data_IF_907298092766
#
_entry.id   IF_907298092766
#
_cell.length_a   1.000
_cell.length_b   1.000
_cell.length_c   1.000
_cell.angle_alpha   90.00
_cell.angle_beta   90.00
_cell.angle_gamma   90.00
#
_symmetry.space_group_name_H-M   'P 1'
#
loop_
_entity.id
_entity.type
_entity.pdbx_description
1 polymer ?
#
# COMPACT_ATOMS: atom_id res chain seq x y z
N UNK A 1 2.98 -44.33 -6.83
CA UNK A 1 3.62 -45.36 -6.41
C UNK A 1 5.17 -44.68 -6.78
N UNK A 2 5.46 -43.19 -6.52
CA UNK A 2 7.08 -42.47 -7.00
C UNK A 2 7.10 -41.75 -5.59
N UNK A 3 6.88 -41.28 -4.79
CA UNK A 3 6.89 -40.44 -2.83
C UNK A 3 7.52 -41.60 -2.32
N UNK A 4 7.75 -42.97 -2.18
CA UNK A 4 8.39 -43.51 -1.35
C UNK A 4 10.16 -44.35 -1.53
N UNK A 5 10.42 -43.69 -2.25
CA UNK A 5 11.89 -43.83 -2.89
C UNK A 5 12.96 -42.73 -2.15
N UNK A 6 12.54 -41.90 -1.68
CA UNK A 6 13.58 -40.96 -1.24
C UNK A 6 13.70 -41.12 0.31
N UNK A 7 12.63 -41.26 0.95
CA UNK A 7 12.76 -41.15 2.70
C UNK A 7 13.55 -42.69 3.11
N UNK A 8 13.70 -43.23 2.47
CA UNK A 8 14.65 -44.75 2.83
C UNK A 8 16.10 -44.01 2.93
N UNK A 9 16.52 -43.82 1.42
CA UNK A 9 17.98 -42.86 1.33
C UNK A 9 18.14 -41.95 2.36
N UNK A 10 17.03 -41.28 2.97
CA UNK A 10 17.16 -40.08 3.99
C UNK A 10 17.72 -41.07 5.38
N UNK A 11 17.20 -41.74 5.45
CA UNK A 11 17.51 -42.63 6.95
C UNK A 11 18.94 -43.12 7.11
N UNK A 12 19.46 -43.32 5.87
CA UNK A 12 20.95 -43.82 5.40
C UNK A 12 22.02 -42.58 5.44
N UNK A 13 21.52 -41.82 4.94
CA UNK A 13 22.34 -40.80 4.73
C UNK A 13 22.07 -39.41 6.52
N UNK A 14 22.83 -39.35 7.42
CA UNK A 14 22.59 -38.48 8.29
C UNK A 14 21.57 -37.44 8.26
N UNK A 15 20.82 -37.08 9.19
CA UNK A 15 19.74 -35.81 9.02
C UNK A 15 20.52 -34.45 8.15
N UNK A 16 22.15 -34.34 8.78
CA UNK A 16 22.75 -33.27 8.20
C UNK A 16 23.08 -33.54 6.90
N UNK A 17 22.86 -34.42 6.06
CA UNK A 17 23.29 -34.86 4.61
C UNK A 17 21.72 -34.47 3.93
N UNK A 18 20.37 -34.68 4.53
CA UNK A 18 19.31 -34.60 4.05
C UNK A 18 19.31 -33.33 3.95
N UNK A 19 19.44 -32.97 5.03
CA UNK A 19 19.37 -31.06 5.44
C UNK A 19 20.16 -30.16 4.82
N UNK A 20 21.05 -30.83 4.16
CA UNK A 20 22.10 -30.15 2.81
C UNK A 20 21.81 -30.42 1.99
N UNK A 21 20.93 -31.58 1.48
CA UNK A 21 20.15 -31.66 0.06
C UNK A 21 19.33 -30.78 -0.13
N UNK A 22 18.66 -30.72 1.13
CA UNK A 22 17.01 -29.47 0.72
C UNK A 22 17.44 -28.39 0.90
N UNK A 23 18.87 -27.52 1.32
CA UNK A 23 19.14 -26.35 1.14
C UNK A 23 19.52 -26.25 -0.17
N UNK A 24 20.33 -27.10 -0.70
CA UNK A 24 20.78 -27.26 -2.14
C UNK A 24 19.62 -26.74 -3.06
N UNK A 25 18.48 -27.61 -2.69
CA UNK A 25 17.12 -27.92 -3.59
C UNK A 25 17.04 -25.71 -3.37
N UNK A 26 16.97 -26.02 -2.45
CA UNK A 26 16.39 -24.38 -2.09
C UNK A 26 17.26 -23.23 -3.09
N UNK A 27 18.27 -23.38 -3.03
CA UNK A 27 19.41 -22.28 -3.24
C UNK A 27 19.05 -21.98 -4.91
N UNK A 28 19.27 -24.10 -5.27
CA UNK A 28 18.78 -23.97 -6.82
C UNK A 28 17.60 -23.04 -7.05
N UNK A 29 16.54 -23.30 -6.50
CA UNK A 29 14.96 -23.13 -6.43
C UNK A 29 14.79 -21.37 -7.03
N UNK A 30 15.89 -20.73 -5.74
CA UNK A 30 15.79 -19.76 -5.42
C UNK A 30 16.99 -19.03 -6.97
N UNK A 31 18.05 -19.61 -7.20
CA UNK A 31 18.40 -19.08 -8.43
C UNK A 31 18.05 -19.18 -9.78
N UNK A 32 17.08 -19.97 -10.04
CA UNK A 32 16.45 -20.11 -10.97
C UNK A 32 15.36 -19.21 -10.82
N UNK A 33 14.58 -18.75 -9.59
CA UNK A 33 13.34 -17.85 -9.65
C UNK A 33 14.39 -16.43 -10.05
N UNK A 34 15.13 -16.22 -9.72
CA UNK A 34 16.11 -15.29 -9.55
C UNK A 34 16.43 -14.78 -11.06
N UNK A 35 16.83 -15.79 -11.73
CA UNK A 35 17.09 -15.97 -12.91
C UNK A 35 16.07 -15.58 -14.48
N UNK A 36 14.98 -16.25 -13.86
CA UNK A 36 13.57 -16.15 -14.60
C UNK A 36 13.26 -14.74 -14.22
N UNK A 37 13.12 -13.76 -12.89
CA UNK A 37 12.54 -13.08 -12.62
C UNK A 37 13.81 -11.32 -13.85
N UNK A 38 14.93 -12.14 -13.63
CA UNK A 38 16.18 -11.65 -14.40
C UNK A 38 15.79 -11.13 -15.62
N UNK A 39 15.65 -12.43 -16.54
CA UNK A 39 15.35 -12.49 -17.84
C UNK A 39 13.85 -11.75 -18.24
N UNK A 40 13.04 -11.82 -17.76
CA UNK A 40 11.41 -11.06 -17.47
C UNK A 40 11.74 -9.54 -17.42
N UNK A 41 12.81 -9.19 -16.19
CA UNK A 41 13.07 -7.66 -16.20
C UNK A 41 13.35 -7.01 -17.39
N UNK A 42 14.33 -7.88 -18.20
CA UNK A 42 15.30 -7.64 -18.87
C UNK A 42 14.70 -7.83 -20.57
N UNK A 43 13.48 -8.57 -20.61
CA UNK A 43 12.43 -8.22 -21.05
C UNK A 43 11.42 -7.21 -21.46
N UNK A 44 11.08 -6.97 -19.96
CA UNK A 44 10.31 -5.35 -19.96
C UNK A 44 10.93 -4.31 -20.47
N UNK A 45 12.96 -4.24 -19.63
CA UNK A 45 13.27 -3.38 -20.42
C UNK A 45 13.57 -3.31 -22.11
N UNK A 46 13.93 -4.09 -22.50
CA UNK A 46 14.39 -4.73 -23.72
C UNK A 46 12.97 -4.51 -24.54
N UNK A 47 12.07 -4.49 -24.22
CA UNK A 47 10.37 -3.46 -24.90
C UNK A 47 9.80 -2.73 -23.83
N UNK A 48 10.45 -1.00 -23.91
CA UNK A 48 9.94 -0.26 -23.54
C UNK A 48 8.61 0.07 -24.68
N UNK A 49 7.41 -0.20 -24.02
CA UNK A 49 6.18 -0.11 -24.70
C UNK A 49 5.93 1.03 -25.40
N UNK A 50 5.65 1.36 -26.70
CA UNK A 50 5.59 2.56 -27.16
C UNK A 50 4.44 3.66 -26.41
N UNK A 51 4.21 3.28 -25.53
CA UNK A 51 2.68 4.42 -24.79
C UNK A 51 3.95 4.09 -23.74
N UNK A 52 4.84 3.73 -23.05
CA UNK A 52 5.47 3.91 -21.82
C UNK A 52 6.92 4.90 -21.83
N UNK A 53 6.99 4.63 -23.47
CA UNK A 53 7.93 6.11 -24.35
C UNK A 53 7.25 7.14 -24.52
N UNK A 54 6.14 6.50 -24.43
CA UNK A 54 5.42 8.64 -25.04
C UNK A 54 4.68 8.94 -23.71
N UNK A 55 4.89 8.25 -22.72
CA UNK A 55 4.36 9.21 -21.59
C UNK A 55 5.72 9.66 -20.67
N UNK A 56 6.81 9.30 -21.10
CA UNK A 56 8.37 9.43 -20.74
C UNK A 56 8.62 10.69 -21.32
N UNK A 57 8.52 10.88 -22.31
CA UNK A 57 8.57 12.13 -23.46
C UNK A 57 8.12 13.18 -23.23
N UNK A 58 6.32 12.30 -23.08
CA UNK A 58 5.19 13.88 -22.74
C UNK A 58 5.58 14.60 -21.35
N UNK A 59 6.13 14.02 -20.79
CA UNK A 59 6.31 14.15 -19.20
C UNK A 59 7.91 14.98 -19.27
N UNK A 60 8.57 14.51 -20.12
CA UNK A 60 10.07 15.57 -20.29
C UNK A 60 10.06 16.48 -20.91
N UNK A 61 9.13 16.60 -21.71
CA UNK A 61 8.36 18.01 -22.97
C UNK A 61 8.21 18.87 -21.87
N UNK A 62 7.04 18.81 -20.31
CA UNK A 62 5.89 19.30 -19.86
C UNK A 62 7.39 20.14 -18.46
N UNK A 63 8.64 18.80 -18.06
CA UNK A 63 9.25 19.72 -17.19
C UNK A 63 10.66 20.11 -17.78
N UNK A 64 10.64 20.83 -19.39
CA UNK A 64 11.39 21.71 -19.87
C UNK A 64 11.22 22.92 -19.42
N UNK A 65 11.55 24.10 -18.21
CA UNK A 65 11.29 25.31 -18.25
C UNK A 65 11.41 26.06 -19.71
N UNK A 66 10.40 26.28 -20.17
CA UNK A 66 10.02 27.73 -21.45
C UNK A 66 11.38 28.87 -20.94
N UNK A 67 12.12 28.41 -21.81
CA UNK A 67 13.56 29.89 -22.00
C UNK A 67 13.20 30.22 -23.37
N UNK A 68 12.14 31.03 -23.79
CA UNK A 68 12.03 31.89 -24.70
C UNK A 68 10.86 32.51 -24.86
N UNK A 69 10.31 33.60 -24.65
CA UNK A 69 9.65 34.86 -25.08
C UNK A 69 7.93 34.62 -25.42
N UNK A 70 7.15 35.55 -24.96
CA UNK A 70 6.06 35.27 -25.01
C UNK A 70 5.31 36.08 -26.32
N UNK A 71 4.32 35.42 -27.38
CA UNK A 71 3.36 36.21 -28.41
C UNK A 71 3.04 37.20 -28.12
N UNK A 72 3.08 38.33 -28.96
CA UNK A 72 2.28 39.59 -28.23
C UNK A 72 0.97 39.58 -28.37
N UNK A 73 0.20 39.94 -27.23
CA UNK A 73 -1.49 40.17 -26.95
C UNK A 73 -1.89 41.47 -28.04
N UNK A 74 -2.73 41.33 -28.51
CA UNK A 74 -3.63 41.97 -29.80
C UNK A 74 -4.68 42.71 -28.58
N UNK A 75 -4.77 43.61 -28.18
CA UNK A 75 -5.86 44.60 -27.38
C UNK A 75 -7.32 44.48 -28.15
N UNK A 76 -8.21 43.27 -27.46
CA UNK A 76 -9.66 43.01 -27.87
C UNK A 76 -10.14 44.30 -27.22
N UNK A 77 -11.03 45.55 -27.83
CA UNK A 77 -11.70 46.83 -26.96
C UNK A 77 -13.11 46.34 -27.06
N UNK A 78 -13.88 46.53 -25.65
CA UNK A 78 -15.48 46.43 -25.53
C UNK A 78 -16.03 47.27 -25.96
N UNK A 79 -16.71 46.93 -27.07
CA UNK A 79 -18.25 47.75 -27.66
C UNK A 79 -19.48 47.02 -26.86
N UNK A 80 -20.08 48.47 -26.26
CA UNK A 80 -21.16 47.90 -25.76
C UNK A 80 -22.49 48.53 -26.89
N UNK A 81 -24.05 48.03 -27.04
CA UNK A 81 -24.65 49.06 -28.16
C UNK A 81 -25.79 49.18 -26.70
N UNK A 82 -26.29 50.35 -27.07
CA UNK A 82 -27.14 51.12 -25.75
C UNK A 82 -28.70 50.76 -26.19
N UNK A 83 -29.43 50.69 -24.93
CA UNK A 83 -30.68 51.28 -25.03
C UNK A 83 -32.10 50.95 -25.89
N UNK A 84 -33.27 50.87 -26.16
CA UNK A 84 -34.21 51.18 -26.36
C UNK A 84 -34.83 50.21 -25.75
N UNK A 85 -36.30 50.93 -24.67
CA UNK A 85 -37.21 50.91 -23.92
C UNK A 85 -38.71 52.04 -24.86
N UNK A 86 -39.54 51.54 -24.10
CA UNK A 86 -40.44 50.43 -24.66
C UNK A 86 -41.90 50.81 -26.05
N UNK A 87 -43.30 50.16 -25.77
CA UNK A 87 -44.50 50.93 -25.19
C UNK A 87 -45.34 49.40 -24.68
N UNK A 88 -45.73 49.80 -23.27
CA UNK A 88 -46.97 48.88 -22.84
C UNK A 88 -48.42 49.13 -23.70
N UNK A 89 -49.05 47.78 -23.52
CA UNK A 89 -50.16 48.33 -23.65
C UNK A 89 -51.27 46.58 -23.45
N UNK A 90 -52.32 46.66 -22.76
CA UNK A 90 -53.26 45.71 -22.53
C UNK A 90 -53.47 44.26 -22.09
N UNK A 91 -53.27 44.23 -20.94
CA UNK A 91 -54.13 43.14 -20.06
C UNK A 91 -55.62 42.56 -20.74
N UNK A 92 -56.12 41.16 -21.11
CA UNK A 92 -57.57 41.43 -20.78
C UNK A 92 -57.60 40.14 -19.93
N UNK A 93 -57.87 40.15 -18.77
CA UNK A 93 -58.49 38.62 -17.48
C UNK A 93 -59.64 38.00 -18.60
N UNK A 94 -59.59 36.51 -18.68
CA UNK A 94 -60.45 36.03 -19.16
C UNK A 94 -60.06 34.49 -19.27
N UNK A 95 -60.52 33.61 -18.29
CA UNK A 95 -60.43 32.90 -17.61
C UNK A 95 -60.78 31.31 -18.46
N UNK A 96 -59.78 30.02 -18.56
CA UNK A 96 -60.39 28.76 -18.96
C UNK A 96 -59.91 28.73 -20.33
N UNK A 97 -58.87 27.63 -20.62
CA UNK A 97 -58.99 26.67 -20.91
C UNK A 97 -57.32 26.16 -20.51
N UNK A 98 -56.90 25.48 -19.30
CA UNK A 98 -55.62 24.79 -19.38
C UNK A 98 -55.51 23.57 -20.50
N UNK A 99 -55.28 23.69 -21.74
CA UNK A 99 -54.88 23.03 -22.60
C UNK A 99 -53.83 22.33 -22.09
N UNK A 100 -53.47 20.75 -21.58
CA UNK A 100 -52.38 20.29 -20.95
C UNK A 100 -51.46 19.71 -22.33
N UNK A 101 -51.23 21.12 -22.92
CA UNK A 101 -50.53 20.43 -24.43
C UNK A 101 -49.20 21.53 -24.35
N UNK A 102 -48.53 20.70 -23.65
CA UNK A 102 -47.09 21.05 -24.06
C UNK A 102 -46.07 22.63 -24.63
N UNK A 103 -46.24 23.00 -22.92
CA UNK A 103 -44.94 23.69 -22.59
C UNK A 103 -44.03 23.26 -21.31
N UNK A 104 -43.22 22.59 -21.98
CA UNK A 104 -41.89 22.16 -21.74
C UNK A 104 -40.99 23.19 -20.41
N UNK A 105 -41.13 23.89 -18.99
CA UNK A 105 -40.55 25.13 -18.43
C UNK A 105 -38.72 25.26 -19.05
N UNK A 106 -38.32 25.92 -19.33
CA UNK A 106 -36.99 25.98 -19.70
C UNK A 106 -36.01 25.45 -18.51
N UNK A 107 -36.45 25.87 -17.58
CA UNK A 107 -35.74 25.63 -16.18
C UNK A 107 -35.69 23.85 -15.51
N UNK A 108 -36.44 23.52 -16.35
CA UNK A 108 -36.85 22.03 -16.01
C UNK A 108 -35.68 20.93 -17.01
N UNK A 109 -35.12 21.66 -17.86
CA UNK A 109 -33.94 20.74 -18.41
C UNK A 109 -32.64 20.54 -18.07
N UNK A 110 -32.19 19.34 -17.74
CA UNK A 110 -31.09 18.73 -17.17
C UNK A 110 -30.28 19.62 -17.72
N UNK A 111 -29.35 19.95 -16.26
CA UNK A 111 -27.57 20.70 -17.03
C UNK A 111 -27.23 19.85 -18.34
N UNK A 112 -26.38 20.86 -19.37
CA UNK A 112 -26.01 20.08 -20.60
C UNK A 112 -24.84 19.09 -19.66
N UNK A 113 -24.51 17.89 -19.61
CA UNK A 113 -23.67 17.47 -19.36
C UNK A 113 -22.52 17.93 -19.51
N UNK A 114 -21.55 18.34 -18.75
CA UNK A 114 -20.56 18.64 -18.39
C UNK A 114 -19.36 17.74 -18.87
N UNK A 115 -18.37 18.47 -19.86
CA UNK A 115 -17.15 17.25 -21.12
C UNK A 115 -16.21 16.96 -19.96
N UNK A 116 -16.19 15.88 -19.44
CA UNK A 116 -15.34 14.77 -18.18
C UNK A 116 -15.98 14.47 -17.19
N UNK A 117 -17.89 14.79 -16.86
CA UNK A 117 -18.54 14.16 -16.05
C UNK A 117 -18.00 13.01 -15.73
N UNK A 118 -18.51 12.33 -16.62
CA UNK A 118 -18.15 10.48 -17.03
C UNK A 118 -16.97 9.92 -16.27
N UNK A 119 -15.64 10.77 -16.68
CA UNK A 119 -14.74 10.46 -16.65
C UNK A 119 -14.33 10.93 -15.05
N UNK A 120 -15.05 11.54 -14.51
CA UNK A 120 -15.00 12.16 -13.21
C UNK A 120 -15.40 10.80 -12.23
N UNK A 121 -16.96 10.80 -12.76
CA UNK A 121 -17.97 9.37 -12.21
C UNK A 121 -17.16 8.12 -12.10
N UNK A 122 -16.59 8.01 -13.12
CA UNK A 122 -15.90 6.27 -13.32
C UNK A 122 -14.78 6.19 -12.87
N UNK A 123 -13.92 7.72 -12.26
CA UNK A 123 -12.52 7.67 -11.12
C UNK A 123 -13.33 7.44 -9.77
N UNK A 124 -14.21 8.31 -9.38
CA UNK A 124 -14.71 8.48 -8.34
C UNK A 124 -15.65 6.97 -7.85
N UNK A 125 -16.06 5.87 -9.07
CA UNK A 125 -16.36 4.45 -8.54
C UNK A 125 -14.84 3.48 -8.56
N UNK A 126 -13.64 3.83 -9.10
CA UNK A 126 -12.80 3.10 -9.10
C UNK A 126 -12.23 3.58 -7.40
N UNK A 127 -12.21 5.16 -7.18
CA UNK A 127 -11.97 5.56 -5.96
C UNK A 127 -12.42 4.98 -4.47
N UNK A 128 -13.61 4.25 -4.71
CA UNK A 128 -14.85 4.00 -4.08
C UNK A 128 -14.32 2.06 -3.94
N UNK A 129 -14.20 2.17 -5.01
CA UNK A 129 -13.89 0.42 -5.21
C UNK A 129 -12.60 0.34 -4.33
N UNK A 130 -11.28 0.78 -4.48
CA UNK A 130 -9.99 0.68 -3.76
C UNK A 130 -10.12 1.18 -2.69
N UNK A 131 -10.83 1.82 -1.89
CA UNK A 131 -10.95 1.85 -0.64
C UNK A 131 -11.94 0.70 0.03
N UNK A 132 -12.99 0.36 -0.48
CA UNK A 132 -13.53 -1.14 0.12
C UNK A 132 -12.42 -2.19 -0.22
N UNK A 133 -11.61 -2.29 -1.22
CA UNK A 133 -10.37 -3.44 -0.98
C UNK A 133 -9.24 -3.05 -0.19
N UNK A 134 -8.88 -1.50 0.54
CA UNK A 134 -8.33 -1.46 1.14
C UNK A 134 -8.57 -1.57 2.58
N UNK A 135 -10.09 -1.53 2.87
CA UNK A 135 -10.46 -1.61 4.15
C UNK A 135 -11.08 -2.98 4.53
N UNK A 136 -10.89 -3.94 3.35
CA UNK A 136 -10.88 -5.40 3.56
C UNK A 136 -9.71 -6.21 3.97
N UNK A 137 -8.45 -5.38 2.88
CA UNK A 137 -7.26 -5.91 3.26
C UNK A 137 -7.00 -5.45 4.82
N UNK A 138 -7.35 -4.21 5.29
CA UNK A 138 -6.43 -3.71 6.44
C UNK A 138 -7.49 -5.01 7.57
N UNK A 139 -8.55 -5.49 7.17
CA UNK A 139 -9.14 -6.01 8.37
C UNK A 139 -8.17 -7.66 8.19
N UNK A 140 -7.89 -8.10 6.90
CA UNK A 140 -7.30 -9.53 6.67
C UNK A 140 -5.70 -9.51 7.31
N UNK A 141 -5.23 -8.06 7.57
CA UNK A 141 -4.01 -7.80 7.92
C UNK A 141 -4.24 -8.18 9.53
N UNK A 142 -5.43 -7.35 9.79
CA UNK A 142 -5.52 -7.17 11.24
C UNK A 142 -5.95 -8.87 12.07
N UNK A 143 -6.29 -9.56 11.53
CA UNK A 143 -6.92 -11.01 11.40
C UNK A 143 -5.56 -11.62 11.54
N UNK A 144 -4.94 -11.36 10.34
CA UNK A 144 -3.66 -12.51 10.40
C UNK A 144 -2.49 -11.85 11.60
N UNK A 145 -2.50 -10.49 11.91
CA UNK A 145 -1.67 -10.10 12.80
C UNK A 145 -2.35 -11.17 14.36
N UNK A 146 -3.55 -11.13 14.65
CA UNK A 146 -3.89 -12.28 15.61
C UNK A 146 -4.37 -12.80 15.42
N UNK A 147 -3.67 -13.98 14.78
CA UNK A 147 -3.65 -15.58 14.13
C UNK A 147 -1.94 -15.90 14.58
N UNK A 148 -0.98 -15.12 13.77
CA UNK A 148 0.20 -14.88 14.58
C UNK A 148 0.63 -14.60 16.23
N UNK A 149 -0.23 -13.69 16.13
CA UNK A 149 -0.19 -13.41 17.97
C UNK A 149 -0.82 -14.41 18.63
N UNK A 150 -1.94 -15.37 18.02
CA UNK A 150 -2.08 -16.46 19.20
C UNK A 150 -1.31 -17.94 19.05
N UNK A 151 -0.70 -17.83 17.36
CA UNK A 151 -0.13 -18.63 17.22
C UNK A 151 1.57 -18.59 17.64
N UNK A 152 1.93 -17.47 18.38
CA UNK A 152 2.70 -17.63 19.25
C UNK A 152 2.58 -17.53 20.48
N UNK A 153 1.63 -17.22 21.21
CA UNK A 153 0.75 -17.81 21.92
C UNK A 153 1.25 -19.59 22.41
N UNK A 154 0.44 -19.75 21.36
CA UNK A 154 0.75 -21.62 21.36
C UNK A 154 1.65 -22.39 21.20
N UNK A 155 2.49 -21.68 20.41
CA UNK A 155 3.91 -22.22 20.21
C UNK A 155 4.87 -21.91 21.03
N UNK A 156 5.06 -21.33 21.93
CA UNK A 156 6.15 -21.04 22.65
C UNK A 156 5.86 -20.11 23.96
N UNK A 157 6.23 -20.23 24.96
CA UNK A 157 6.44 -20.14 26.59
C UNK A 157 6.10 -18.35 26.14
N UNK A 158 5.62 -17.11 26.70
CA UNK A 158 5.48 -16.09 26.93
C UNK A 158 6.83 -15.56 27.54
N UNK A 159 7.83 -15.45 27.00
CA UNK A 159 8.85 -14.24 27.60
C UNK A 159 8.30 -12.62 27.76
N UNK A 160 8.38 -11.85 28.20
CA UNK A 160 9.08 -11.98 29.62
C UNK A 160 8.21 -11.36 30.40
N UNK A 161 8.20 -12.24 31.96
CA UNK A 161 8.16 -11.51 33.13
C UNK A 161 9.86 -12.11 33.57
N UNK A 162 10.58 -13.31 33.27
CA UNK A 162 11.93 -13.91 33.68
C UNK A 162 13.00 -13.33 33.06
N UNK A 163 12.98 -12.21 31.89
CA UNK A 163 14.00 -11.51 31.87
C UNK A 163 13.59 -10.01 32.72
N UNK A 164 12.72 -9.42 32.54
CA UNK A 164 12.55 -8.14 33.67
C UNK A 164 13.19 -8.70 35.13
N UNK A 165 12.46 -9.40 35.46
CA UNK A 165 12.90 -10.36 36.67
C UNK A 165 14.76 -10.23 36.75
N UNK A 166 15.17 -11.02 36.09
CA UNK A 166 16.03 -11.28 35.56
C UNK A 166 17.32 -10.12 35.79
N UNK A 167 17.07 -9.17 34.78
CA UNK A 167 17.56 -8.22 34.97
C UNK A 167 17.35 -7.24 36.07
N UNK A 168 16.37 -7.16 37.21
CA UNK A 168 16.47 -6.36 38.06
C UNK A 168 16.82 -7.35 39.23
N UNK A 169 17.24 -8.50 39.36
CA UNK A 169 18.25 -9.22 40.32
C UNK A 169 19.78 -8.73 39.84
N UNK A 170 19.98 -8.76 38.72
CA UNK A 170 21.59 -8.66 37.97
C UNK A 170 21.33 -6.97 38.56
N UNK A 171 20.61 -6.06 38.42
CA UNK A 171 20.74 -4.47 39.15
C UNK A 171 20.71 -4.76 40.38
N UNK A 172 20.47 -5.97 41.03
CA UNK A 172 20.28 -5.84 42.48
C UNK A 172 22.04 -6.71 43.02
N UNK A 173 22.36 -7.17 41.97
CA UNK A 173 24.09 -7.54 41.59
C UNK A 173 24.18 -9.20 42.35
N UNK A 174 22.75 -9.91 42.32
CA UNK A 174 23.73 -11.17 41.82
C UNK A 174 23.95 -12.02 41.01
N UNK A 175 24.57 -13.02 41.07
CA UNK A 175 25.40 -13.83 40.07
C UNK A 175 24.63 -14.35 38.78
N UNK A 176 25.26 -14.40 38.38
CA UNK A 176 24.64 -15.62 36.96
C UNK A 176 24.12 -16.40 37.18
N UNK A 177 24.81 -17.26 38.17
CA UNK A 177 24.49 -18.57 38.76
C UNK A 177 23.32 -18.57 39.25
N UNK A 178 22.73 -17.51 40.44
CA UNK A 178 21.70 -17.34 41.21
C UNK A 178 20.81 -16.65 39.90
N UNK A 179 21.16 -16.33 39.34
CA UNK A 179 19.95 -15.15 38.23
C UNK A 179 19.46 -16.71 37.18
N UNK A 180 20.80 -17.30 37.12
CA UNK A 180 19.85 -18.85 35.88
C UNK A 180 19.35 -19.82 36.99
N UNK A 181 19.64 -20.29 38.14
CA UNK A 181 18.65 -20.73 38.66
C UNK A 181 17.34 -20.52 39.26
N UNK A 182 16.85 -19.10 39.69
CA UNK A 182 16.00 -18.59 39.54
C UNK A 182 14.76 -18.30 38.99
N UNK A 183 15.63 -17.60 38.12
CA UNK A 183 14.87 -17.15 36.44
C UNK A 183 14.44 -18.69 35.20
N UNK A 184 15.16 -19.27 35.91
CA UNK A 184 15.39 -20.99 34.32
C UNK A 184 15.82 -20.50 33.18
N UNK A 185 16.83 -19.26 33.33
CA UNK A 185 17.90 -19.00 31.97
C UNK A 185 18.73 -19.62 31.80
N UNK A 186 19.30 -19.54 30.76
CA UNK A 186 20.78 -20.60 30.09
C UNK A 186 21.73 -20.06 30.93
N UNK A 187 23.06 -20.24 31.60
CA UNK A 187 24.14 -19.47 31.94
C UNK A 187 24.60 -18.90 31.11
N UNK A 188 24.79 -18.92 29.50
CA UNK A 188 25.41 -18.06 29.10
C UNK A 188 24.31 -16.17 28.51
N UNK A 189 22.59 -16.84 28.88
CA UNK A 189 22.03 -15.74 29.17
C UNK A 189 22.25 -14.92 30.26
N UNK A 190 22.57 -15.58 31.55
CA UNK A 190 22.53 -15.06 32.50
C UNK A 190 24.12 -14.42 32.83
N UNK A 191 25.10 -14.18 32.28
CA UNK A 191 26.14 -13.85 32.03
C UNK A 191 26.05 -12.81 30.95
N UNK A 192 25.61 -13.00 30.31
CA UNK A 192 25.36 -11.30 29.55
C UNK A 192 24.22 -10.83 30.09
N UNK A 193 22.97 -11.12 31.05
CA UNK A 193 22.91 -10.28 31.85
C UNK A 193 23.12 -9.35 32.91
N UNK A 194 24.09 -9.72 33.22
CA UNK A 194 25.27 -9.37 34.18
C UNK A 194 26.22 -8.46 33.98
N UNK A 195 26.50 -8.92 32.77
CA UNK A 195 27.41 -7.58 31.75
C UNK A 195 26.46 -6.34 31.43
N UNK A 196 25.91 -6.46 30.88
CA UNK A 196 24.93 -5.91 30.41
C UNK A 196 24.45 -4.62 31.62
N UNK A 197 23.96 -5.29 32.73
CA UNK A 197 23.65 -4.38 34.18
C UNK A 197 24.99 -3.93 34.55
N UNK A 198 25.87 -4.18 34.44
CA UNK A 198 27.65 -3.67 35.31
C UNK A 198 27.33 -2.03 34.02
N UNK A 199 27.65 -2.61 32.97
CA UNK A 199 28.29 -1.68 31.98
C UNK A 199 26.95 -0.52 32.00
N UNK A 200 25.94 -0.46 32.08
CA UNK A 200 24.50 0.07 32.30
C UNK A 200 24.67 1.07 33.86
N UNK A 201 25.36 0.33 34.56
CA UNK A 201 25.83 1.25 36.08
C UNK A 201 27.33 2.36 36.07
N UNK A 202 28.11 1.63 34.82
CA UNK A 202 29.35 1.91 34.41
C UNK A 202 29.27 3.40 33.78
N UNK A 203 28.27 3.02 32.85
CA UNK A 203 27.99 4.56 31.93
C UNK A 203 27.03 5.48 31.91
N UNK A 204 26.19 5.54 33.68
CA UNK A 204 26.20 7.31 34.53
C UNK A 204 27.07 7.55 35.42
#
# INVERSE_FOLDING_TARGET
MRRAMDLELLGRFGWREGLIAMIMLLVVYILVLFVRMRRLHESALATPSLAAQSAVAAYTAIQQPESADPPPQAPVTPQRPADVVPPAAAVPDAAAHFDTGGTSFPWNEPPPQIPGQELIDALQRELYQLRCEVDELRAEVLAAREDVRQAAKNTAPSAPPLYNDAMQMAIQGHDATAIAHRCGLARAEADLIVALARNRRDGR
#
